data_IF_992037469202
#
_entry.id   IF_992037469202
#
_cell.length_a   1.000
_cell.length_b   1.000
_cell.length_c   1.000
_cell.angle_alpha   90.00
_cell.angle_beta   90.00
_cell.angle_gamma   90.00
#
_symmetry.space_group_name_H-M   'P 1'
#
loop_
_entity.id
_entity.type
_entity.pdbx_description
1 polymer ?
#
# COMPACT_ATOMS: atom_id res chain seq x y z
N UNK A 1 -67.81 23.49 13.72
CA UNK A 1 -66.69 23.90 12.76
C UNK A 1 -65.79 22.74 13.82
N UNK A 2 -65.99 21.55 13.19
CA UNK A 2 -64.44 20.08 13.84
C UNK A 2 -63.39 20.38 12.73
N UNK A 3 -62.55 21.15 13.77
CA UNK A 3 -60.89 21.16 13.21
C UNK A 3 -60.55 19.47 13.23
N UNK A 4 -59.99 19.32 12.13
CA UNK A 4 -59.59 17.87 11.78
C UNK A 4 -58.19 18.24 11.95
N UNK A 5 -57.47 17.59 12.94
CA UNK A 5 -55.72 17.94 13.43
C UNK A 5 -55.90 16.45 12.30
N UNK A 6 -54.90 16.90 11.12
CA UNK A 6 -53.87 15.63 10.45
C UNK A 6 -52.48 15.58 11.56
N UNK A 7 -52.39 14.20 11.64
CA UNK A 7 -51.36 13.54 12.46
C UNK A 7 -50.38 13.26 11.36
N UNK A 8 -49.38 14.02 10.85
CA UNK A 8 -48.40 13.47 10.54
C UNK A 8 -47.66 12.34 10.96
N UNK A 9 -47.75 11.09 11.48
CA UNK A 9 -47.09 10.15 11.13
C UNK A 9 -45.40 10.07 10.48
N UNK A 10 -44.74 10.66 11.17
CA UNK A 10 -43.22 10.87 10.80
C UNK A 10 -42.77 9.05 10.68
N UNK A 11 -42.94 8.17 9.69
CA UNK A 11 -42.50 7.02 9.73
C UNK A 11 -40.54 7.43 9.42
N UNK A 12 -40.39 6.99 11.11
CA UNK A 12 -38.59 6.40 11.15
C UNK A 12 -38.23 5.32 10.36
N UNK A 13 -37.76 5.35 8.69
CA UNK A 13 -37.40 4.14 8.92
C UNK A 13 -36.30 3.59 9.78
N UNK A 14 -36.31 2.41 9.97
CA UNK A 14 -35.13 1.33 10.79
C UNK A 14 -34.23 1.89 10.18
N UNK A 15 -33.36 2.27 11.20
CA UNK A 15 -31.71 2.56 10.75
C UNK A 15 -31.10 1.00 10.20
N UNK A 16 -30.33 0.97 8.91
CA UNK A 16 -29.59 0.57 7.92
C UNK A 16 -28.37 -0.34 9.33
N UNK A 17 -27.78 -1.18 9.53
CA UNK A 17 -26.57 -1.49 9.54
C UNK A 17 -25.82 -1.94 8.70
N UNK A 18 -24.96 -1.73 8.22
CA UNK A 18 -24.21 -2.02 7.72
C UNK A 18 -23.00 -2.80 7.98
N UNK A 19 -22.76 -4.01 7.84
CA UNK A 19 -21.77 -4.87 8.41
C UNK A 19 -20.56 -4.43 7.12
N UNK A 20 -19.73 -4.29 7.96
CA UNK A 20 -18.25 -3.23 7.48
C UNK A 20 -16.96 -4.51 7.95
N UNK A 21 -16.24 -4.99 6.82
CA UNK A 21 -14.76 -5.70 7.09
C UNK A 21 -13.87 -4.76 7.23
N UNK A 22 -12.80 -3.99 7.84
CA UNK A 22 -11.61 -3.62 7.89
C UNK A 22 -10.84 -4.22 8.63
N UNK A 23 -9.56 -3.86 8.09
CA UNK A 23 -8.40 -3.97 8.82
C UNK A 23 -7.55 -2.96 9.29
N UNK A 24 -6.32 -3.05 10.28
CA UNK A 24 -5.88 -2.12 10.86
C UNK A 24 -4.38 -2.89 11.45
N UNK A 25 -3.75 -1.75 11.52
CA UNK A 25 -2.51 -2.34 11.69
C UNK A 25 -1.83 -2.27 13.08
N UNK A 26 -2.73 -1.54 13.75
CA UNK A 26 -2.84 -1.01 15.16
C UNK A 26 -3.99 -0.71 16.19
N UNK A 27 -3.52 -0.40 17.67
CA UNK A 27 -5.19 0.36 18.07
C UNK A 27 -5.53 1.42 17.72
N UNK A 28 -4.56 2.20 17.28
CA UNK A 28 -4.85 3.91 16.81
C UNK A 28 -5.39 3.90 15.37
N UNK A 29 -5.27 3.52 14.63
CA UNK A 29 -6.06 3.00 13.08
C UNK A 29 -7.22 2.71 13.31
N UNK A 30 -7.59 1.60 14.37
CA UNK A 30 -8.67 1.12 15.01
C UNK A 30 -9.78 2.35 15.24
N UNK A 31 -9.35 2.67 16.30
CA UNK A 31 -9.90 4.31 16.90
C UNK A 31 -9.83 5.13 16.24
N UNK A 32 -9.39 5.81 14.99
CA UNK A 32 -9.34 6.30 13.68
C UNK A 32 -10.35 6.28 12.75
N UNK A 33 -10.42 4.79 12.28
CA UNK A 33 -11.68 4.43 11.64
C UNK A 33 -13.17 4.19 12.25
N UNK A 34 -12.97 4.04 13.57
CA UNK A 34 -14.22 4.16 14.63
C UNK A 34 -14.60 5.63 14.19
N UNK A 35 -13.86 6.71 14.58
CA UNK A 35 -14.19 7.75 14.54
C UNK A 35 -14.70 8.64 12.76
N UNK A 36 -13.99 8.00 11.88
CA UNK A 36 -14.94 8.31 10.38
C UNK A 36 -15.78 7.78 10.29
N UNK A 37 -16.45 6.36 10.96
CA UNK A 37 -17.45 6.09 10.64
C UNK A 37 -18.75 6.43 11.73
N UNK A 38 -18.22 7.46 12.65
CA UNK A 38 -19.32 7.82 13.60
C UNK A 38 -19.24 9.47 13.25
N UNK A 39 -18.53 9.91 12.16
CA UNK A 39 -18.58 11.23 11.73
C UNK A 39 -19.59 10.96 10.10
N UNK A 40 -19.32 9.97 9.60
CA UNK A 40 -20.82 9.74 8.77
C UNK A 40 -22.02 9.25 9.44
N UNK A 41 -22.22 8.49 10.37
CA UNK A 41 -23.11 8.63 11.06
C UNK A 41 -24.15 9.61 11.60
N UNK A 42 -22.71 10.31 11.77
CA UNK A 42 -23.64 11.96 12.57
C UNK A 42 -24.45 12.87 11.67
N UNK A 43 -23.84 12.23 10.18
CA UNK A 43 -24.17 12.91 8.67
C UNK A 43 -25.93 12.12 8.36
N UNK A 44 -25.69 10.72 8.70
CA UNK A 44 -26.92 9.70 8.20
C UNK A 44 -27.07 8.98 9.67
N UNK A 45 -27.86 9.54 10.26
CA UNK A 45 -28.38 8.73 11.22
C UNK A 45 -28.95 7.70 10.92
N UNK A 46 -29.96 7.49 9.73
CA UNK A 46 -30.33 6.52 9.52
C UNK A 46 -29.22 5.44 9.08
N UNK A 47 -28.37 5.49 8.80
CA UNK A 47 -26.90 4.40 8.95
C UNK A 47 -26.19 4.04 9.94
N UNK A 48 -26.17 3.01 10.43
CA UNK A 48 -24.82 2.87 11.65
C UNK A 48 -24.09 1.77 10.52
N UNK A 49 -22.77 1.11 11.94
CA UNK A 49 -22.23 0.18 11.13
C UNK A 49 -21.66 -1.04 12.53
N UNK A 50 -22.13 -2.10 11.43
CA UNK A 50 -21.11 -3.32 12.53
C UNK A 50 -19.99 -3.85 11.60
N UNK A 51 -19.13 -3.04 12.70
CA UNK A 51 -17.61 -2.78 12.05
C UNK A 51 -16.82 -4.22 12.55
N UNK A 52 -16.45 -5.18 11.84
CA UNK A 52 -15.33 -6.36 12.16
C UNK A 52 -14.30 -6.05 11.50
N UNK A 53 -13.30 -5.79 12.79
CA UNK A 53 -11.88 -5.17 12.34
C UNK A 53 -11.09 -6.69 12.41
N UNK A 54 -10.05 -7.13 11.15
CA UNK A 54 -9.27 -8.28 11.20
C UNK A 54 -7.95 -7.52 10.59
N UNK A 55 -6.16 -8.60 10.85
CA UNK A 55 -4.82 -8.31 10.76
C UNK A 55 -5.41 -8.18 9.29
N UNK A 56 -4.05 -7.49 8.68
CA UNK A 56 -4.07 -7.22 7.07
C UNK A 56 -3.76 -9.00 6.72
N UNK A 57 -3.08 -9.29 6.76
CA UNK A 57 -2.61 -10.99 6.60
C UNK A 57 -3.81 -11.76 6.82
N UNK A 58 -4.58 -11.78 7.23
CA UNK A 58 -6.21 -12.39 7.68
C UNK A 58 -6.68 -12.18 6.88
N UNK A 59 -7.63 -11.02 6.35
CA UNK A 59 -7.88 -10.83 5.00
C UNK A 59 -8.22 -11.80 3.98
N UNK A 60 -7.37 -11.95 3.43
CA UNK A 60 -7.57 -13.15 2.31
C UNK A 60 -8.49 -14.71 3.25
N UNK A 61 -8.45 -15.25 4.25
CA UNK A 61 -8.97 -16.37 4.85
C UNK A 61 -10.26 -15.86 5.19
N UNK A 62 -10.42 -14.81 5.67
CA UNK A 62 -11.81 -13.93 6.19
C UNK A 62 -12.81 -13.95 4.88
N UNK A 63 -12.05 -13.84 3.62
CA UNK A 63 -13.20 -13.64 2.28
C UNK A 63 -13.45 -15.10 1.81
N UNK A 64 -12.06 -15.93 2.22
CA UNK A 64 -12.70 -17.77 1.70
C UNK A 64 -13.39 -18.05 3.01
N UNK A 65 -13.30 -17.75 4.18
CA UNK A 65 -14.79 -18.15 4.85
C UNK A 65 -16.40 -17.41 4.83
N UNK A 66 -16.47 -16.06 4.16
CA UNK A 66 -17.56 -15.33 3.33
C UNK A 66 -17.90 -16.27 2.23
N UNK A 67 -17.29 -16.14 1.68
CA UNK A 67 -17.24 -16.51 0.49
C UNK A 67 -17.72 -18.66 0.39
N UNK A 68 -17.25 -19.00 1.44
CA UNK A 68 -17.90 -20.50 1.49
C UNK A 68 -19.24 -20.12 2.51
N UNK A 69 -19.54 -19.39 2.90
CA UNK A 69 -20.98 -19.15 3.84
C UNK A 69 -22.25 -18.93 2.84
N UNK A 70 -21.65 -18.43 1.52
CA UNK A 70 -22.49 -17.18 0.45
C UNK A 70 -23.34 -16.40 1.20
N UNK A 71 -22.41 -15.70 2.39
CA UNK A 71 -23.20 -14.61 3.31
C UNK A 71 -21.66 -13.45 3.17
N UNK A 72 -21.68 -12.81 2.42
CA UNK A 72 -20.95 -11.89 1.80
C UNK A 72 -20.96 -10.35 3.06
N UNK A 73 -20.55 -9.36 3.62
CA UNK A 73 -20.72 -8.43 4.60
C UNK A 73 -21.36 -7.64 3.27
N UNK A 74 -21.78 -5.99 3.83
CA UNK A 74 -22.45 -4.83 3.18
C UNK A 74 -21.07 -4.68 2.10
N UNK A 75 -19.54 -3.96 3.08
CA UNK A 75 -18.81 -3.63 2.34
C UNK A 75 -17.42 -4.28 3.27
N UNK A 76 -16.44 -4.54 2.40
CA UNK A 76 -15.13 -4.26 2.88
C UNK A 76 -14.24 -3.39 2.43
N UNK A 77 -12.96 -2.87 3.26
CA UNK A 77 -12.03 -2.56 2.85
C UNK A 77 -10.62 -4.15 1.91
N UNK A 78 -9.83 -3.57 1.06
CA UNK A 78 -9.55 -4.45 0.30
C UNK A 78 -8.29 -4.05 -0.52
N UNK A 79 -6.83 -4.64 -0.17
CA UNK A 79 -6.05 -4.25 -1.08
C UNK A 79 -5.79 -4.98 -2.55
N UNK A 80 -6.89 -5.79 -2.57
CA UNK A 80 -6.79 -6.30 -4.24
C UNK A 80 -7.95 -7.15 -4.79
N UNK A 81 -8.27 -7.28 -5.47
CA UNK A 81 -9.76 -8.06 -6.09
C UNK A 81 -9.72 -9.30 -6.54
N UNK A 82 -9.61 -9.82 -4.96
CA UNK A 82 -8.62 -11.99 -4.78
C UNK A 82 -10.24 -12.81 -5.93
N UNK A 83 -10.04 -13.20 -6.45
CA UNK A 83 -10.88 -14.56 -7.07
C UNK A 83 -11.84 -14.40 -6.44
N UNK A 84 -11.31 -14.78 -5.10
CA UNK A 84 -12.71 -15.45 -4.08
C UNK A 84 -14.14 -14.89 -4.12
N UNK A 85 -13.65 -13.27 -4.20
CA UNK A 85 -14.44 -12.16 -3.68
C UNK A 85 -15.17 -11.46 -5.21
N UNK A 86 -14.88 -11.72 -6.42
CA UNK A 86 -14.74 -11.31 -7.59
C UNK A 86 -16.39 -11.37 -8.15
N UNK A 87 -16.99 -12.83 -7.93
CA UNK A 87 -18.33 -13.30 -8.42
C UNK A 87 -19.77 -12.35 -7.66
N UNK A 88 -19.22 -11.76 -6.45
CA UNK A 88 -19.95 -11.10 -5.27
C UNK A 88 -19.83 -9.78 -5.34
N UNK A 89 -19.01 -9.16 -5.92
CA UNK A 89 -19.05 -7.46 -5.90
C UNK A 89 -20.18 -6.93 -6.75
N UNK A 90 -20.28 -5.55 -6.07
CA UNK A 90 -21.33 -4.79 -7.02
C UNK A 90 -20.69 -4.33 -8.62
N UNK A 91 -21.52 -3.86 -9.24
CA UNK A 91 -21.39 -3.02 -10.19
C UNK A 91 -21.39 -1.31 -9.85
N UNK A 92 -20.57 -1.02 -8.93
CA UNK A 92 -20.79 0.75 -8.54
C UNK A 92 -20.81 1.89 -9.87
N UNK A 93 -20.79 1.13 -11.24
CA UNK A 93 -21.02 2.40 -12.49
C UNK A 93 -22.44 2.60 -12.43
N UNK A 94 -23.39 1.96 -11.98
CA UNK A 94 -24.70 1.75 -12.14
C UNK A 94 -25.11 2.84 -11.22
N UNK A 95 -25.02 2.97 -10.34
CA UNK A 95 -25.34 3.89 -9.13
C UNK A 95 -24.58 5.09 -9.36
N UNK A 96 -23.41 5.53 -9.48
CA UNK A 96 -22.64 6.16 -9.01
C UNK A 96 -22.29 7.34 -10.70
N UNK A 97 -22.32 6.24 -11.87
CA UNK A 97 -21.72 6.57 -13.38
C UNK A 97 -20.50 6.33 -13.40
N UNK A 98 -20.65 5.95 -15.19
CA UNK A 98 -19.31 5.25 -15.33
C UNK A 98 -18.12 6.13 -15.26
N UNK A 99 -18.41 7.64 -15.28
CA UNK A 99 -17.42 8.86 -15.70
C UNK A 99 -16.40 8.77 -13.70
N UNK A 100 -17.28 8.39 -12.87
CA UNK A 100 -16.90 8.65 -11.62
C UNK A 100 -15.25 8.37 -11.56
N UNK A 101 -15.44 7.15 -11.50
CA UNK A 101 -13.79 6.17 -11.37
C UNK A 101 -12.65 7.12 -12.32
N UNK A 102 -12.87 8.01 -13.53
CA UNK A 102 -11.97 8.68 -13.68
C UNK A 102 -11.19 9.92 -13.04
N UNK A 103 -11.68 10.01 -11.58
CA UNK A 103 -11.38 11.12 -11.24
C UNK A 103 -10.22 10.50 -9.87
N UNK A 104 -9.91 9.51 -10.32
CA UNK A 104 -8.68 8.81 -9.11
C UNK A 104 -7.70 8.32 -9.76
N UNK A 105 -6.27 7.81 -9.32
CA UNK A 105 -5.55 7.79 -10.29
C UNK A 105 -5.18 6.81 -10.98
N UNK A 106 -4.87 7.07 -12.13
CA UNK A 106 -5.26 6.04 -13.34
C UNK A 106 -4.65 4.94 -13.07
N UNK A 107 -3.65 4.19 -12.40
CA UNK A 107 -3.27 3.04 -12.10
C UNK A 107 -4.65 2.00 -11.13
N UNK A 108 -5.12 2.69 -9.88
CA UNK A 108 -5.84 2.33 -8.99
C UNK A 108 -7.30 1.96 -10.07
N UNK A 109 -7.60 3.09 -10.46
CA UNK A 109 -8.84 3.32 -11.41
C UNK A 109 -9.14 2.55 -12.14
N UNK A 110 -7.54 2.29 -13.01
CA UNK A 110 -7.96 0.82 -13.85
C UNK A 110 -7.89 -0.95 -13.26
N UNK A 111 -7.46 -0.76 -12.30
CA UNK A 111 -7.34 -2.24 -11.10
C UNK A 111 -8.74 -2.30 -10.63
N UNK A 112 -9.83 -1.41 -10.63
CA UNK A 112 -10.69 -0.80 -9.63
C UNK A 112 -12.02 -1.75 -11.10
N UNK A 113 -12.00 -1.82 -12.46
CA UNK A 113 -12.38 -2.21 -13.72
C UNK A 113 -12.21 -3.53 -13.88
N UNK A 114 -13.62 -4.20 -14.10
CA UNK A 114 -14.15 -5.40 -14.42
C UNK A 114 -14.47 -5.34 -15.96
N UNK A 115 -13.70 -5.52 -17.02
CA UNK A 115 -14.96 -4.93 -18.38
C UNK A 115 -15.15 -3.61 -18.11
N UNK A 116 -16.48 -3.54 -18.39
CA UNK A 116 -17.69 -2.41 -18.46
C UNK A 116 -17.61 -1.96 -17.11
N UNK A 117 -17.91 -3.04 -16.17
CA UNK A 117 -17.95 -2.32 -14.78
C UNK A 117 -16.95 -1.90 -13.81
N UNK A 118 -17.54 -1.15 -12.80
CA UNK A 118 -16.20 -0.76 -12.13
C UNK A 118 -16.63 -1.30 -10.21
N UNK A 119 -15.91 -2.20 -9.91
CA UNK A 119 -16.09 -3.36 -8.84
C UNK A 119 -15.47 -2.72 -7.74
N UNK A 120 -14.83 -1.84 -7.59
CA UNK A 120 -14.34 -1.61 -6.44
C UNK A 120 -14.15 0.12 -6.91
N UNK A 121 -13.74 0.80 -5.15
CA UNK A 121 -13.55 2.51 -5.63
C UNK A 121 -11.91 2.61 -4.60
N UNK A 122 -11.29 3.04 -5.67
CA UNK A 122 -9.62 3.54 -4.79
C UNK A 122 -10.25 4.58 -3.95
N UNK A 123 -9.64 3.60 -2.55
CA UNK A 123 -9.72 4.61 -1.02
C UNK A 123 -8.63 5.55 -0.84
N UNK A 124 -7.42 4.38 -1.01
CA UNK A 124 -5.88 5.67 -0.76
C UNK A 124 -5.13 4.66 -1.74
N UNK A 125 -4.06 5.65 -1.76
CA UNK A 125 -2.62 4.35 -2.11
C UNK A 125 -1.42 5.08 -1.20
N UNK A 126 -0.54 3.86 -1.16
CA UNK A 126 0.25 3.91 -0.46
C UNK A 126 1.49 3.82 -1.41
N UNK A 127 3.00 4.32 -1.55
CA UNK A 127 4.14 4.83 -1.96
C UNK A 127 5.58 3.70 -1.17
N UNK A 128 6.55 3.11 -1.72
CA UNK A 128 7.67 2.76 -0.71
C UNK A 128 8.83 3.75 -1.29
N UNK A 129 9.20 4.28 -0.37
CA UNK A 129 9.89 5.27 -0.12
C UNK A 129 10.92 5.01 0.78
N UNK A 130 12.10 5.82 0.89
CA UNK A 130 13.07 5.93 1.88
C UNK A 130 13.28 7.06 3.06
N UNK A 131 13.29 7.00 4.02
CA UNK A 131 13.28 8.04 5.49
C UNK A 131 14.57 8.02 5.62
N UNK A 132 15.23 9.00 5.59
CA UNK A 132 16.50 9.53 6.57
C UNK A 132 16.78 10.28 7.24
N UNK A 133 17.45 9.75 8.22
CA UNK A 133 17.65 10.45 9.46
C UNK A 133 18.73 11.82 9.73
N UNK A 134 17.89 13.12 9.16
CA UNK A 134 18.47 13.82 9.12
C UNK A 134 19.85 14.89 9.52
N UNK A 135 19.35 14.26 11.34
CA UNK A 135 20.44 14.64 12.35
C UNK A 135 21.80 13.49 12.19
N UNK A 136 21.18 12.67 11.58
CA UNK A 136 22.91 11.63 11.44
C UNK A 136 23.40 12.40 10.14
N UNK A 137 22.66 12.70 8.73
CA UNK A 137 23.36 13.27 7.76
C UNK A 137 24.40 14.11 8.20
N UNK A 138 23.36 15.09 8.91
CA UNK A 138 23.76 16.74 9.64
C UNK A 138 25.68 16.25 10.03
N UNK A 139 25.18 15.36 11.08
CA UNK A 139 26.35 15.15 11.56
C UNK A 139 27.72 14.49 11.15
N UNK A 140 27.29 13.74 9.74
CA UNK A 140 28.05 13.00 9.01
C UNK A 140 28.95 14.24 8.32
N UNK A 141 28.14 15.22 7.92
CA UNK A 141 28.48 16.11 7.10
C UNK A 141 28.27 15.94 5.55
N UNK A 142 26.95 15.04 5.10
CA UNK A 142 26.99 14.19 4.37
C UNK A 142 25.64 14.77 3.90
N UNK A 143 25.53 15.77 2.78
CA UNK A 143 24.38 16.21 2.13
C UNK A 143 23.23 15.30 1.53
N UNK A 144 21.90 15.45 1.41
CA UNK A 144 21.10 14.68 1.27
C UNK A 144 20.85 15.63 -0.29
N UNK A 145 21.20 14.28 -1.42
CA UNK A 145 20.49 15.24 -2.62
C UNK A 145 18.69 15.90 -2.86
N UNK A 146 18.36 16.64 -2.95
CA UNK A 146 17.35 16.86 -4.06
C UNK A 146 16.25 15.68 -4.75
N UNK A 147 15.19 15.62 -4.74
CA UNK A 147 14.34 14.75 -5.84
C UNK A 147 15.08 14.20 -7.01
N UNK A 148 15.36 15.62 -7.74
CA UNK A 148 15.89 15.20 -9.38
C UNK A 148 16.90 14.86 -9.67
N UNK A 149 17.99 15.16 -8.40
CA UNK A 149 19.64 14.41 -8.90
C UNK A 149 19.31 13.05 -8.04
N UNK A 150 19.05 12.69 -6.64
CA UNK A 150 19.22 11.40 -6.16
C UNK A 150 20.56 11.07 -5.97
N UNK A 151 20.05 9.70 -5.76
CA UNK A 151 21.81 8.76 -5.98
C UNK A 151 21.38 7.62 -6.59
N UNK A 152 21.86 6.99 -7.20
CA UNK A 152 22.25 5.29 -7.26
C UNK A 152 22.29 4.43 -6.12
N UNK A 153 22.03 2.98 -6.42
CA UNK A 153 22.41 2.07 -5.09
C UNK A 153 23.64 2.21 -4.69
N UNK A 154 24.55 2.62 -5.47
CA UNK A 154 26.17 2.27 -6.16
C UNK A 154 26.84 3.59 -5.83
N UNK A 155 25.74 4.47 -5.28
CA UNK A 155 26.58 6.10 -4.85
C UNK A 155 26.03 6.03 -3.41
N UNK A 156 24.67 5.49 -3.19
CA UNK A 156 23.86 5.67 -1.77
C UNK A 156 24.98 4.74 -0.70
N UNK A 157 25.17 3.77 -1.26
CA UNK A 157 25.92 2.72 -0.06
C UNK A 157 26.91 3.27 0.81
N UNK A 158 27.93 3.46 0.01
CA UNK A 158 29.39 4.15 0.78
C UNK A 158 29.07 5.12 1.13
N UNK A 159 27.70 6.07 0.77
CA UNK A 159 27.58 7.99 1.84
C UNK A 159 26.70 6.98 2.15
N UNK A 160 25.88 5.99 2.55
CA UNK A 160 25.06 6.06 3.90
C UNK A 160 25.75 5.26 5.01
N UNK A 161 26.93 4.10 4.55
CA UNK A 161 28.18 3.96 5.84
C UNK A 161 29.03 5.03 6.25
N UNK A 162 29.36 5.82 5.74
CA UNK A 162 29.65 7.11 5.83
C UNK A 162 28.63 7.86 7.16
N UNK A 163 27.96 7.96 6.76
CA UNK A 163 26.92 8.51 7.47
C UNK A 163 27.14 8.14 8.98
N UNK A 164 26.18 6.53 9.03
CA UNK A 164 26.70 5.38 9.99
C UNK A 164 28.02 5.89 10.86
N UNK A 165 28.61 5.45 10.58
CA UNK A 165 30.29 5.73 11.01
C UNK A 165 30.40 7.09 11.65
N UNK A 166 30.30 8.51 10.74
CA UNK A 166 30.48 9.44 11.38
C UNK A 166 29.52 9.71 12.52
N UNK A 167 28.11 9.19 12.39
CA UNK A 167 27.03 9.85 13.15
C UNK A 167 27.06 9.11 14.72
N UNK A 168 27.71 7.89 14.51
CA UNK A 168 27.32 6.53 15.45
C UNK A 168 26.38 5.99 15.72
N UNK A 169 24.95 5.72 14.43
CA UNK A 169 24.31 5.19 14.15
C UNK A 169 24.58 4.25 13.87
N UNK A 170 24.25 2.83 14.65
CA UNK A 170 24.16 1.94 14.65
C UNK A 170 24.55 0.74 13.37
N UNK A 171 23.18 1.17 12.42
CA UNK A 171 23.14 0.52 10.87
C UNK A 171 22.93 1.38 9.86
N UNK A 172 23.54 1.61 8.88
CA UNK A 172 23.50 2.25 7.90
C UNK A 172 22.13 2.69 7.54
N UNK A 173 21.44 1.35 7.00
CA UNK A 173 20.33 1.12 6.39
C UNK A 173 19.35 -0.12 7.60
N UNK A 174 18.08 -0.19 6.90
CA UNK A 174 17.30 -0.95 7.86
C UNK A 174 15.99 -0.74 7.00
N UNK A 175 15.50 -2.35 6.47
CA UNK A 175 14.71 -2.34 4.96
C UNK A 175 13.68 -3.45 5.51
N UNK A 176 12.93 -2.81 5.39
CA UNK A 176 11.42 -3.82 5.54
C UNK A 176 11.21 -5.33 4.82
N UNK A 177 10.95 -6.63 5.55
CA UNK A 177 11.34 -7.77 4.74
C UNK A 177 10.22 -8.17 4.59
N UNK A 178 9.78 -7.47 3.14
CA UNK A 178 8.51 -8.15 2.15
C UNK A 178 8.80 -7.83 0.51
N UNK A 179 7.92 -9.00 -0.08
CA UNK A 179 8.38 -9.33 -0.92
C UNK A 179 8.09 -7.50 -2.15
N UNK A 180 6.95 -7.19 -1.57
CA UNK A 180 6.56 -5.79 -2.18
C UNK A 180 7.41 -4.88 -2.32
N UNK A 181 8.47 -5.16 -0.64
CA UNK A 181 9.93 -4.10 -0.88
C UNK A 181 10.46 -3.81 -1.50
N UNK A 182 10.92 -5.40 -1.91
CA UNK A 182 12.25 -5.97 -2.64
C UNK A 182 12.30 -5.72 -4.16
N UNK A 183 10.60 -6.32 -4.76
CA UNK A 183 10.37 -5.59 -6.02
C UNK A 183 10.58 -4.48 -6.70
N UNK A 184 10.51 -3.39 -5.93
CA UNK A 184 10.77 -2.01 -5.73
C UNK A 184 12.38 -1.94 -6.36
N UNK A 185 13.20 -2.87 -5.82
CA UNK A 185 14.78 -2.43 -6.58
C UNK A 185 14.63 -3.16 -7.67
N UNK A 186 13.90 -4.48 -8.03
CA UNK A 186 13.90 -5.11 -9.06
C UNK A 186 13.36 -3.97 -10.63
N UNK A 187 12.07 -3.34 -9.97
CA UNK A 187 11.32 -2.29 -11.31
C UNK A 187 12.66 -0.88 -11.39
N UNK A 188 13.55 -0.75 -10.25
CA UNK A 188 14.21 0.24 -10.35
C UNK A 188 15.68 -0.04 -11.36
N UNK A 189 15.72 -1.28 -11.76
CA UNK A 189 16.91 -1.85 -13.03
C UNK A 189 15.70 -2.27 -14.04
N UNK A 190 14.55 -2.28 -14.20
CA UNK A 190 13.98 -2.27 -15.37
C UNK A 190 13.20 -3.50 -15.30
N UNK A 191 13.50 -4.63 -14.65
CA UNK A 191 12.29 -5.90 -14.35
C UNK A 191 11.27 -5.56 -13.96
N UNK A 192 10.71 -6.62 -14.94
CA UNK A 192 9.05 -6.56 -14.36
C UNK A 192 8.29 -8.20 -14.36
N UNK A 193 7.47 -8.92 -14.17
CA UNK A 193 6.65 -10.52 -14.31
C UNK A 193 5.94 -10.09 -15.39
N UNK A 194 5.34 -8.90 -15.45
CA UNK A 194 4.16 -9.44 -16.24
C UNK A 194 3.98 -8.31 -17.34
N UNK A 195 3.46 -8.83 -18.90
CA UNK A 195 3.31 -7.31 -19.29
C UNK A 195 2.59 -6.23 -19.41
N UNK A 196 2.66 -5.51 -19.66
CA UNK A 196 1.84 -4.06 -19.24
C UNK A 196 0.21 -4.27 -20.18
N UNK A 197 0.12 -5.18 -21.16
CA UNK A 197 -0.90 -5.16 -21.70
C UNK A 197 -1.43 -6.19 -21.83
N UNK A 198 -2.73 -6.98 -22.10
CA UNK A 198 -3.41 -8.20 -22.92
C UNK A 198 -2.67 -8.26 -24.03
N UNK A 199 -2.87 -9.79 -24.28
CA UNK A 199 -2.46 -10.38 -23.51
C UNK A 199 -1.74 -10.73 -22.11
N UNK A 200 -1.85 -10.81 -20.69
CA UNK A 200 -0.90 -11.17 -19.85
C UNK A 200 0.06 -12.55 -20.11
N UNK A 201 1.55 -12.23 -20.40
CA UNK A 201 2.48 -12.82 -20.42
C UNK A 201 3.33 -12.69 -19.40
N UNK A 202 4.20 -14.05 -18.71
CA UNK A 202 5.37 -13.42 -18.58
C UNK A 202 6.82 -13.05 -18.95
N UNK A 203 7.41 -11.93 -18.26
CA UNK A 203 8.20 -11.40 -19.43
C UNK A 203 9.64 -10.96 -18.40
N UNK A 204 9.88 -11.82 -17.65
CA UNK A 204 11.55 -12.08 -16.90
C UNK A 204 12.25 -12.52 -17.40
N UNK A 205 13.57 -11.47 -17.84
CA UNK A 205 14.82 -11.81 -17.62
C UNK A 205 15.37 -12.44 -16.97
N UNK A 206 15.54 -13.55 -17.10
CA UNK A 206 16.36 -14.48 -15.63
C UNK A 206 17.61 -14.11 -15.12
N UNK A 207 18.09 -13.71 -16.21
CA UNK A 207 19.52 -13.15 -16.20
C UNK A 207 19.97 -11.52 -15.09
N UNK A 208 18.59 -11.07 -15.94
CA UNK A 208 18.49 -9.26 -15.51
C UNK A 208 18.03 -9.86 -14.08
N UNK A 209 17.11 -10.11 -13.27
CA UNK A 209 16.84 -10.38 -12.37
C UNK A 209 17.93 -11.33 -11.30
N UNK A 210 18.56 -12.12 -11.46
CA UNK A 210 19.85 -13.07 -11.03
C UNK A 210 20.49 -11.61 -10.64
N UNK A 211 21.20 -11.08 -11.35
CA UNK A 211 22.03 -10.36 -11.55
C UNK A 211 21.78 -9.41 -10.41
N UNK A 212 20.35 -8.39 -10.81
CA UNK A 212 19.56 -7.37 -9.17
C UNK A 212 19.59 -7.93 -8.16
N UNK A 213 19.03 -9.40 -8.01
CA UNK A 213 19.27 -10.30 -6.30
C UNK A 213 20.78 -10.30 -5.77
N UNK A 214 21.70 -10.53 -7.26
CA UNK A 214 22.68 -10.46 -6.34
C UNK A 214 23.62 -9.44 -5.94
N UNK A 215 23.23 -8.54 -6.24
CA UNK A 215 23.14 -6.57 -5.94
C UNK A 215 22.55 -6.29 -4.66
N UNK A 216 21.02 -6.97 -4.35
CA UNK A 216 20.54 -6.51 -2.76
C UNK A 216 21.51 -7.63 -1.89
N UNK A 217 21.41 -8.77 -2.17
CA UNK A 217 22.16 -9.70 -1.57
C UNK A 217 23.76 -9.10 -0.66
N UNK A 218 24.30 -8.40 -1.82
CA UNK A 218 25.34 -7.42 -1.49
C UNK A 218 24.88 -6.13 -0.55
N UNK A 219 24.22 -5.53 -1.02
CA UNK A 219 23.81 -4.73 0.11
C UNK A 219 23.16 -4.95 1.57
N UNK A 220 22.67 -5.90 1.42
CA UNK A 220 22.49 -6.48 2.34
C UNK A 220 23.34 -7.04 3.69
N UNK A 221 24.59 -7.19 3.24
CA UNK A 221 25.06 -7.47 3.65
C UNK A 221 26.99 -6.40 3.74
N UNK A 222 26.67 -5.42 3.29
CA UNK A 222 27.09 -4.07 3.46
C UNK A 222 26.21 -3.30 4.65
N UNK A 223 25.13 -2.68 4.54
CA UNK A 223 24.60 -2.02 5.19
C UNK A 223 23.25 -2.46 5.94
N UNK A 224 23.00 -3.51 6.32
CA UNK A 224 21.90 -3.73 7.05
C UNK A 224 21.76 -4.72 8.21
N UNK A 225 21.53 -4.96 9.30
CA UNK A 225 21.49 -5.79 10.39
C UNK A 225 21.61 -7.01 9.84
N UNK A 226 22.58 -7.77 10.61
CA UNK A 226 22.95 -9.15 10.12
C UNK A 226 21.77 -10.03 10.26
N UNK A 227 21.15 -10.95 9.79
CA UNK A 227 20.01 -11.56 9.70
C UNK A 227 18.61 -11.40 9.56
N UNK A 228 18.90 -10.18 9.08
CA UNK A 228 17.35 -9.28 9.11
C UNK A 228 16.49 -9.71 8.26
N UNK A 229 17.50 -9.83 6.32
CA UNK A 229 16.54 -10.38 5.31
C UNK A 229 16.84 -11.96 5.38
N UNK A 230 17.27 -12.54 5.99
CA UNK A 230 17.64 -14.36 6.38
C UNK A 230 16.63 -15.00 6.82
N UNK A 231 15.89 -13.41 7.95
CA UNK A 231 15.51 -14.15 9.23
C UNK A 231 15.60 -14.99 10.24
N UNK A 232 17.07 -14.76 10.17
CA UNK A 232 18.37 -15.14 11.46
C UNK A 232 17.97 -13.89 12.88
N UNK A 233 17.46 -12.92 12.26
CA UNK A 233 17.25 -11.74 13.01
C UNK A 233 15.37 -11.47 13.66
N UNK A 234 15.61 -11.05 14.50
CA UNK A 234 13.57 -10.99 15.05
C UNK A 234 14.14 -9.37 15.07
N UNK A 235 14.99 -8.50 14.59
CA UNK A 235 15.14 -7.38 14.35
C UNK A 235 13.71 -6.64 14.05
N UNK A 236 13.03 -5.23 14.52
CA UNK A 236 11.98 -4.74 13.80
C UNK A 236 12.67 -3.81 12.63
N UNK A 237 12.97 -3.30 11.53
CA UNK A 237 13.42 -2.05 11.20
C UNK A 237 12.49 -0.78 11.06
N UNK A 238 11.54 -1.01 11.66
CA UNK A 238 10.34 0.59 11.75
C UNK A 238 10.75 0.55 13.62
N UNK A 239 11.82 -0.07 14.70
CA UNK A 239 11.44 -0.06 15.99
C UNK A 239 13.22 0.73 16.29
N UNK A 240 14.53 -0.26 15.21
CA UNK A 240 15.40 0.60 14.68
C UNK A 240 15.52 1.91 14.53
N UNK A 241 14.84 2.10 13.64
CA UNK A 241 14.98 3.19 13.22
C UNK A 241 14.25 4.41 13.58
N UNK A 242 13.07 4.31 14.13
CA UNK A 242 12.76 5.12 15.12
C UNK A 242 13.17 5.90 16.07
N UNK A 243 13.98 4.44 16.82
CA UNK A 243 15.05 4.55 18.16
C UNK A 243 16.39 5.47 18.00
N UNK A 244 15.90 5.75 16.33
CA UNK A 244 17.59 6.44 15.97
C UNK A 244 18.75 5.44 15.76
N UNK A 245 18.65 4.13 15.65
CA UNK A 245 19.63 3.25 15.54
C UNK A 245 19.84 2.82 14.25
N UNK A 246 18.97 3.34 13.03
CA UNK A 246 19.88 3.39 11.99
C UNK A 246 19.82 4.74 11.28
N UNK A 247 20.31 4.77 10.18
CA UNK A 247 20.41 6.51 9.51
C UNK A 247 19.21 6.37 8.09
N UNK A 248 18.75 4.96 7.73
CA UNK A 248 18.36 5.38 6.65
C UNK A 248 16.95 4.01 6.87
N UNK A 249 15.87 4.25 6.14
CA UNK A 249 15.12 3.24 6.81
C UNK A 249 14.20 3.01 5.33
N UNK A 250 14.03 1.69 4.62
CA UNK A 250 13.54 1.48 3.45
C UNK A 250 11.81 0.82 3.44
N UNK A 251 11.15 2.09 3.49
CA UNK A 251 9.53 1.27 4.15
C UNK A 251 8.47 1.73 2.86
N UNK A 252 6.95 2.72 3.72
CA UNK A 252 6.71 3.58 2.91
C UNK A 252 5.88 4.54 3.53
N UNK A 253 4.81 5.33 2.94
CA UNK A 253 4.23 6.31 3.54
C UNK A 253 3.08 5.98 4.66
N UNK A 254 2.93 4.71 4.86
CA UNK A 254 1.98 4.45 5.86
C UNK A 254 3.23 4.89 6.87
N UNK A 255 4.30 4.96 7.06
CA UNK A 255 5.12 5.02 8.37
C UNK A 255 5.01 6.82 8.90
N UNK A 256 4.98 7.44 7.99
CA UNK A 256 5.10 9.02 7.84
C UNK A 256 4.18 9.26 9.39
N UNK A 257 2.61 9.05 9.42
CA UNK A 257 2.44 9.34 10.83
C UNK A 257 2.64 8.71 12.24
N UNK A 258 2.95 7.82 11.92
CA UNK A 258 3.87 6.67 13.18
C UNK A 258 5.00 7.70 13.33
N UNK A 259 6.44 8.46 12.42
CA UNK A 259 7.65 8.57 12.97
C UNK A 259 7.20 10.53 13.26
N UNK A 260 6.22 10.92 12.41
CA UNK A 260 5.82 12.22 12.80
C UNK A 260 5.57 12.29 14.35
N UNK A 261 5.47 11.42 14.77
CA UNK A 261 4.71 11.45 16.62
C UNK A 261 6.31 10.64 17.28
N UNK A 262 6.74 9.99 16.84
CA UNK A 262 7.59 8.86 17.79
C UNK A 262 9.03 9.03 17.12
N UNK A 263 9.45 9.62 16.33
CA UNK A 263 11.03 9.72 16.23
C UNK A 263 11.04 10.98 17.23
N UNK A 264 12.35 10.83 17.80
CA UNK A 264 12.66 12.08 18.62
C UNK A 264 14.60 12.29 17.72
N UNK A 265 14.55 12.28 16.54
CA UNK A 265 15.43 13.53 16.11
C UNK A 265 14.68 13.85 14.73
N UNK A 266 15.61 14.61 13.85
CA UNK A 266 15.13 15.09 12.62
C UNK A 266 14.84 14.17 11.61
N UNK A 267 13.88 14.28 11.04
CA UNK A 267 13.81 13.17 10.14
C UNK A 267 13.65 13.48 8.72
N UNK A 268 13.68 13.24 6.90
CA UNK A 268 12.91 13.18 6.19
C UNK A 268 13.01 11.99 5.27
N UNK A 269 11.91 12.32 4.19
CA UNK A 269 11.93 10.92 2.72
C UNK A 269 12.78 11.52 2.20
N UNK A 270 14.25 11.22 1.62
CA UNK A 270 14.44 11.26 0.15
C UNK A 270 14.38 10.89 -1.15
N UNK A 271 15.22 11.23 -1.66
CA UNK A 271 15.00 10.34 -3.18
C UNK A 271 15.47 9.03 -3.30
N UNK A 272 14.66 7.69 -3.33
CA UNK A 272 14.68 6.82 -3.14
C UNK A 272 15.88 6.02 -4.11
N UNK A 273 17.07 5.59 -3.65
CA UNK A 273 18.05 5.42 -4.56
C UNK A 273 17.46 3.94 -5.71
N UNK A 274 18.17 4.55 -6.82
CA UNK A 274 17.67 4.18 -7.95
C UNK A 274 18.93 3.12 -8.77
N UNK A 275 18.61 2.12 -9.47
CA UNK A 275 19.30 1.38 -10.18
C UNK A 275 19.64 2.47 -11.54
N UNK A 276 18.56 1.90 -12.77
CA UNK A 276 18.46 2.79 -14.12
C UNK A 276 17.17 3.66 -14.01
N UNK A 277 16.30 3.26 -13.14
CA UNK A 277 15.46 4.81 -13.38
C UNK A 277 14.72 4.53 -11.72
N UNK A 278 14.03 5.24 -11.68
CA UNK A 278 13.03 5.72 -10.03
C UNK A 278 12.03 5.08 -10.06
N UNK A 279 11.88 4.57 -9.17
CA UNK A 279 10.47 3.91 -9.15
C UNK A 279 10.03 3.29 -8.06
N UNK A 280 8.69 3.42 -7.66
CA UNK A 280 7.96 2.98 -6.30
C UNK A 280 7.36 1.86 -6.48
N UNK A 281 6.51 1.52 -5.56
CA UNK A 281 5.65 -0.20 -5.99
C UNK A 281 4.41 1.37 -5.24
N UNK A 282 2.79 1.12 -6.52
CA UNK A 282 1.62 1.22 -6.06
C UNK A 282 1.32 0.54 -5.23
N UNK A 283 0.67 0.98 -3.97
CA UNK A 283 0.06 -0.25 -2.97
C UNK A 283 -1.10 0.68 -2.69
N UNK A 284 -2.15 0.36 -1.73
CA UNK A 284 -3.22 0.73 -1.10
C UNK A 284 -4.20 0.16 -1.06
N UNK A 285 -5.16 0.34 -1.00
CA UNK A 285 -7.26 -0.04 -0.60
C UNK A 285 -7.75 0.43 -1.65
N UNK A 286 -9.05 -0.44 -1.34
CA UNK A 286 -10.12 -0.45 -2.09
C UNK A 286 -11.00 -0.53 -1.38
N UNK A 287 -12.69 0.16 -1.54
CA UNK A 287 -13.48 0.21 -0.74
C UNK A 287 -14.20 -0.53 -1.61
N UNK A 288 -14.96 -1.78 -0.78
CA UNK A 288 -15.67 -2.98 -2.48
C UNK A 288 -17.16 -2.90 -1.45
N UNK A 289 -18.62 -2.70 -2.06
CA UNK A 289 -19.85 -3.15 -1.85
C UNK A 289 -19.58 -4.58 -2.27
N UNK A 290 -20.80 -5.12 -1.83
CA UNK A 290 -21.41 -7.04 -2.36
C UNK A 290 -22.53 -6.92 -2.61
N UNK A 291 -23.17 -7.47 -3.74
CA UNK A 291 -23.93 -7.91 -5.06
C UNK A 291 -25.30 -8.54 -4.03
N UNK A 292 -24.75 -9.00 -2.74
CA UNK A 292 -25.41 -9.92 -1.90
C UNK A 292 -25.90 -9.26 -0.75
N UNK A 293 -25.40 -8.08 -0.91
CA UNK A 293 -25.75 -6.86 0.40
C UNK A 293 -27.66 -6.64 0.58
N UNK A 294 -28.28 -6.55 1.74
CA UNK A 294 -29.64 -6.21 1.35
C UNK A 294 -30.02 -4.47 1.45
N UNK A 295 -28.54 -4.08 2.11
CA UNK A 295 -28.34 -2.54 1.71
C UNK A 295 -27.30 -1.73 1.09
N UNK A 296 -27.59 -2.29 -0.17
CA UNK A 296 -26.52 -2.05 -1.44
C UNK A 296 -26.70 -0.53 -1.50
N UNK A 297 -27.73 0.25 -2.03
CA UNK A 297 -28.15 1.99 -1.59
C UNK A 297 -26.97 2.41 -0.83
N UNK A 298 -26.91 2.00 0.54
CA UNK A 298 -26.79 3.06 1.70
C UNK A 298 -25.13 2.44 1.61
N UNK A 299 -24.47 1.59 0.97
CA UNK A 299 -23.60 1.03 1.21
C UNK A 299 -22.26 1.56 -0.08
N UNK A 300 -23.40 2.22 -0.83
CA UNK A 300 -22.93 2.99 -2.09
C UNK A 300 -23.01 4.59 -1.79
N UNK A 301 -23.53 5.07 -0.92
CA UNK A 301 -23.75 6.30 -0.41
C UNK A 301 -22.48 6.37 0.42
N UNK A 302 -22.16 5.65 1.52
CA UNK A 302 -20.99 5.68 2.07
C UNK A 302 -19.66 5.65 1.06
N UNK A 303 -19.72 4.70 0.21
CA UNK A 303 -18.61 4.77 -0.71
C UNK A 303 -18.38 6.33 -1.50
N UNK A 304 -19.29 6.69 -1.85
CA UNK A 304 -19.48 8.00 -1.99
C UNK A 304 -18.81 9.15 -1.41
N UNK A 305 -19.09 9.05 -0.10
CA UNK A 305 -18.95 10.23 0.97
C UNK A 305 -17.11 9.58 1.47
N UNK A 306 -17.04 8.41 1.62
CA UNK A 306 -15.80 7.84 2.37
C UNK A 306 -14.27 8.55 0.71
N UNK A 307 -15.33 8.39 -0.44
CA UNK A 307 -14.12 8.31 -1.49
C UNK A 307 -13.93 9.60 -2.36
N UNK A 308 -14.99 10.47 -1.50
CA UNK A 308 -14.66 11.85 -1.84
C UNK A 308 -13.69 12.92 -1.41
N UNK A 309 -12.84 14.06 -2.17
CA UNK A 309 -12.13 14.67 -2.35
C UNK A 309 -11.51 14.82 -0.74
N UNK A 310 -12.39 15.42 -0.17
CA UNK A 310 -12.16 16.10 1.11
C UNK A 310 -12.02 14.95 1.89
N UNK A 311 -12.69 13.86 2.45
CA UNK A 311 -12.61 12.94 3.45
C UNK A 311 -11.50 12.27 2.94
N UNK A 312 -11.04 12.14 1.59
CA UNK A 312 -9.93 11.14 1.40
C UNK A 312 -8.82 12.12 1.80
N UNK A 313 -8.71 12.83 1.83
CA UNK A 313 -7.78 13.84 1.96
C UNK A 313 -7.80 14.30 4.07
N UNK A 314 -8.33 13.88 4.06
CA UNK A 314 -8.66 13.44 6.00
C UNK A 314 -8.29 12.00 5.97
N UNK A 315 -8.42 10.91 5.23
CA UNK A 315 -8.76 9.56 5.81
C UNK A 315 -6.85 9.37 5.45
N UNK A 316 -6.33 10.13 4.38
CA UNK A 316 -5.04 10.04 4.07
C UNK A 316 -4.28 10.51 5.07
N UNK A 317 -4.53 12.18 5.81
CA UNK A 317 -3.54 12.75 6.66
C UNK A 317 -3.48 11.68 8.38
N UNK A 318 -4.59 11.01 8.42
CA UNK A 318 -4.73 10.16 9.51
C UNK A 318 -4.08 9.35 9.19
N UNK A 319 -3.50 8.14 8.18
CA UNK A 319 -3.48 7.34 7.81
C UNK A 319 -1.97 7.24 7.65
N UNK A 320 -1.19 8.04 6.99
CA UNK A 320 -0.12 8.21 6.45
C UNK A 320 0.44 8.06 4.96
N UNK A 321 -1.53 8.10 4.46
CA UNK A 321 -1.40 7.62 2.88
C UNK A 321 -1.41 8.68 2.21
N UNK A 322 -1.29 8.81 0.92
CA UNK A 322 -2.05 9.47 -0.38
C UNK A 322 -2.96 9.26 -1.00
N UNK A 323 -3.75 10.20 -0.97
CA UNK A 323 -5.13 10.36 -1.49
C UNK A 323 -5.34 9.74 -3.04
N UNK A 324 -6.35 8.60 -3.00
CA UNK A 324 -6.74 8.48 -4.51
C UNK A 324 -7.32 9.40 -5.74
N UNK A 325 -8.17 10.22 -4.78
CA UNK A 325 -8.78 10.95 -5.78
C UNK A 325 -8.08 11.92 -6.04
N UNK A 326 -8.10 12.35 -7.53
CA UNK A 326 -6.98 13.45 -7.93
C UNK A 326 -7.66 14.84 -7.69
N UNK A 327 -8.74 14.99 -7.23
CA UNK A 327 -9.37 16.30 -6.74
C UNK A 327 -9.19 17.03 -5.35
N UNK A 328 -8.50 15.36 -4.43
CA UNK A 328 -8.02 15.87 -3.13
C UNK A 328 -7.40 16.94 -2.85
N UNK A 329 -7.36 17.72 -1.77
CA UNK A 329 -6.69 18.82 -1.52
C UNK A 329 -5.44 18.01 -1.16
N UNK A 330 -4.79 18.99 -1.36
CA UNK A 330 -3.13 18.20 -1.05
C UNK A 330 -3.08 18.00 0.88
N UNK A 331 -2.69 17.00 0.95
CA UNK A 331 -2.49 16.57 2.76
C UNK A 331 -1.23 17.19 3.01
N UNK A 332 -1.89 18.11 4.56
CA UNK A 332 -0.67 18.61 5.15
C UNK A 332 -0.52 18.33 6.69
N UNK A 333 0.30 17.89 7.40
CA UNK A 333 0.45 17.74 8.86
C UNK A 333 0.57 18.66 9.16
N UNK A 334 0.73 18.94 10.69
CA UNK A 334 1.66 20.16 11.62
C UNK A 334 2.79 19.82 12.15
N UNK A 335 3.41 18.69 11.52
CA UNK A 335 4.70 18.41 11.56
C UNK A 335 5.02 18.35 10.05
N UNK A 336 6.05 19.48 9.69
CA UNK A 336 6.59 19.72 7.85
C UNK A 336 7.22 18.77 7.29
N UNK A 337 7.92 18.24 8.30
CA UNK A 337 8.94 16.64 7.74
C UNK A 337 7.97 15.61 7.15
N UNK A 338 6.72 15.65 7.50
CA UNK A 338 5.55 14.44 7.43
C UNK A 338 4.81 15.21 6.37
N UNK A 339 4.86 16.78 6.02
CA UNK A 339 4.21 17.30 4.91
C UNK A 339 4.89 17.04 3.72
N UNK A 340 5.98 16.80 3.97
CA UNK A 340 6.84 16.89 3.49
C UNK A 340 7.53 15.43 2.67
N UNK A 341 7.49 14.82 3.27
CA UNK A 341 7.26 13.35 3.07
C UNK A 341 6.21 12.80 2.18
N UNK A 342 4.99 13.01 2.36
CA UNK A 342 4.25 12.70 1.40
C UNK A 342 4.39 12.92 -0.01
N UNK A 343 4.80 14.05 0.75
CA UNK A 343 4.84 15.29 -1.45
C UNK A 343 6.07 14.39 -1.95
N UNK A 344 7.01 13.92 -1.73
CA UNK A 344 8.13 13.00 -1.97
C UNK A 344 7.83 11.86 -2.40
N UNK A 345 7.04 10.87 -1.78
CA UNK A 345 6.51 9.49 -2.02
C UNK A 345 5.79 9.95 -2.96
N UNK A 346 4.87 10.95 -3.21
CA UNK A 346 4.41 11.13 -4.23
C UNK A 346 4.58 11.32 -5.45
N UNK A 347 5.67 11.75 -5.97
CA UNK A 347 6.80 12.15 -6.50
C UNK A 347 7.26 11.19 -7.31
N UNK A 348 7.90 9.94 -6.35
CA UNK A 348 8.63 9.01 -6.28
C UNK A 348 7.52 8.18 -7.40
N UNK A 349 6.25 7.90 -6.94
CA UNK A 349 5.08 7.33 -7.41
C UNK A 349 4.87 7.92 -8.71
N UNK A 350 4.52 8.85 -9.06
CA UNK A 350 4.34 9.88 -10.67
C UNK A 350 5.75 9.28 -11.39
N UNK A 351 6.74 9.22 -11.03
CA UNK A 351 8.24 9.20 -11.67
C UNK A 351 8.47 7.18 -12.01
N UNK A 352 7.68 6.87 -11.40
CA UNK A 352 7.32 5.08 -11.81
C UNK A 352 6.98 4.57 -12.94
N UNK A 353 7.95 3.96 -13.68
CA UNK A 353 7.61 2.88 -14.79
C UNK A 353 6.11 2.63 -14.42
N UNK A 354 5.79 2.23 -15.83
CA UNK A 354 3.85 2.00 -16.03
C UNK A 354 4.10 0.43 -15.46
N UNK A 355 5.12 -0.13 -16.02
CA UNK A 355 4.77 -1.14 -15.58
C UNK A 355 4.93 -1.59 -14.12
N UNK A 356 5.23 -0.71 -13.38
CA UNK A 356 5.40 -1.03 -11.25
C UNK A 356 3.92 -1.20 -11.39
N UNK A 357 3.40 -0.16 -12.16
CA UNK A 357 1.55 -0.18 -12.12
C UNK A 357 1.12 -1.32 -12.18
N UNK A 358 1.07 -2.02 -13.50
CA UNK A 358 0.32 -2.88 -13.95
C UNK A 358 0.96 -4.10 -13.53
N UNK A 359 2.33 -4.32 -13.22
CA UNK A 359 2.39 -5.84 -12.30
C UNK A 359 1.59 -6.12 -11.07
N UNK A 360 1.32 -5.16 -10.26
CA UNK A 360 0.81 -4.54 -9.06
C UNK A 360 -0.82 -4.79 -9.70
N UNK A 361 -1.31 -4.67 -10.61
CA UNK A 361 -2.81 -4.63 -10.69
C UNK A 361 -3.14 -6.14 -11.11
N UNK A 362 -2.33 -6.56 -11.86
CA UNK A 362 -2.33 -8.14 -12.26
C UNK A 362 -3.28 -8.90 -10.93
N UNK A 363 -4.11 -9.31 -11.56
CA UNK A 363 -4.45 -10.31 -10.18
C UNK A 363 -3.46 -11.66 -10.41
N UNK A 364 -2.85 -12.43 -11.13
CA UNK A 364 -2.08 -13.15 -10.84
C UNK A 364 -0.75 -12.51 -10.34
N UNK A 365 -0.48 -11.68 -10.27
CA UNK A 365 0.50 -10.76 -8.93
C UNK A 365 0.26 -11.23 -7.50
N UNK A 366 -1.13 -11.92 -7.22
CA UNK A 366 -1.17 -12.33 -5.76
C UNK A 366 -0.73 -13.11 -5.84
N UNK A 367 -0.86 -14.34 -6.54
CA UNK A 367 -0.26 -15.88 -6.42
C UNK A 367 1.22 -16.12 -6.13
N UNK A 368 2.09 -14.81 -6.67
CA UNK A 368 3.47 -14.90 -6.53
C UNK A 368 4.12 -14.00 -5.67
N UNK A 369 3.31 -13.38 -4.87
CA UNK A 369 4.03 -12.95 -4.08
C UNK A 369 4.90 -13.68 -2.62
N UNK A 370 4.19 -14.56 -2.18
CA UNK A 370 4.53 -15.68 -1.06
C UNK A 370 5.91 -16.46 -1.69
N UNK A 371 5.73 -17.10 -2.98
CA UNK A 371 7.01 -17.01 -3.72
C UNK A 371 8.18 -16.52 -3.42
N UNK A 372 7.79 -15.21 -3.95
CA UNK A 372 8.74 -14.27 -4.15
C UNK A 372 9.87 -14.08 -2.38
N UNK A 373 8.80 -13.62 -1.99
CA UNK A 373 9.35 -13.18 -0.26
C UNK A 373 10.14 -14.40 0.08
N UNK A 374 9.72 -16.17 -0.01
CA UNK A 374 10.33 -17.04 0.12
C UNK A 374 11.90 -17.39 -0.01
N UNK A 375 11.66 -17.20 -1.47
CA UNK A 375 13.03 -17.20 -2.47
C UNK A 375 14.08 -16.42 -2.66
N UNK A 376 13.61 -15.13 -1.82
CA UNK A 376 14.61 -13.87 -1.46
C UNK A 376 15.24 -14.24 -0.27
N UNK A 377 14.18 -14.59 0.72
CA UNK A 377 14.95 -14.89 1.55
C UNK A 377 15.94 -15.94 2.01
N UNK A 378 15.42 -16.95 1.27
CA UNK A 378 16.34 -18.15 1.33
C UNK A 378 17.98 -17.86 0.35
N UNK A 379 17.69 -16.96 -0.14
CA UNK A 379 19.04 -16.45 -1.17
C UNK A 379 19.84 -15.28 -0.46
N UNK A 380 19.21 -14.88 0.14
CA UNK A 380 19.69 -14.08 1.14
C UNK A 380 20.67 -14.46 2.31
N UNK A 381 19.27 -15.96 2.84
CA UNK A 381 20.58 -16.93 3.97
C UNK A 381 21.35 -17.75 2.67
N UNK A 382 21.98 -17.65 1.68
CA UNK A 382 22.36 -18.46 0.88
C UNK A 382 22.03 -20.04 1.33
N UNK A 383 20.82 -20.25 1.42
CA UNK A 383 19.95 -21.75 1.20
C UNK A 383 20.06 -21.86 -0.46
N UNK A 384 19.56 -21.08 -1.00
CA UNK A 384 19.45 -21.33 -2.33
C UNK A 384 20.47 -20.28 -3.19
N UNK A 385 20.75 -20.58 -4.70
CA UNK A 385 21.26 -19.68 -5.18
C UNK A 385 20.07 -18.36 -5.94
N UNK A 386 21.14 -17.00 -6.03
CA UNK A 386 20.05 -16.28 -6.37
C UNK A 386 19.27 -17.05 -8.23
N UNK A 387 20.13 -17.71 -8.66
CA UNK A 387 19.34 -18.28 -10.05
C UNK A 387 18.27 -19.09 -9.67
N UNK A 388 18.73 -19.61 -8.78
CA UNK A 388 17.32 -20.68 -8.26
C UNK A 388 16.36 -20.19 -7.69
N UNK A 389 16.59 -19.17 -7.01
CA UNK A 389 15.74 -18.21 -6.44
C UNK A 389 14.34 -17.70 -7.39
N UNK A 390 15.22 -17.19 -8.47
CA UNK A 390 14.67 -16.39 -9.35
C UNK A 390 13.88 -17.05 -10.46
N UNK A 391 14.30 -18.31 -10.80
CA UNK A 391 13.88 -19.90 -11.65
C UNK A 391 12.38 -19.71 -10.60
N UNK A 392 12.55 -19.91 -9.08
CA UNK A 392 11.24 -20.25 -8.35
C UNK A 392 9.97 -19.33 -8.39
N UNK A 393 10.60 -17.92 -8.34
CA UNK A 393 9.77 -16.35 -8.99
C UNK A 393 9.29 -16.73 -10.22
N UNK A 394 9.73 -17.03 -11.74
CA UNK A 394 9.50 -17.46 -12.68
C UNK A 394 8.41 -18.58 -12.76
N UNK A 395 8.63 -19.45 -12.38
CA UNK A 395 7.59 -20.65 -12.35
C UNK A 395 6.27 -20.37 -11.67
N UNK A 396 6.60 -19.43 -10.25
CA UNK A 396 5.09 -18.93 -9.66
C UNK A 396 4.52 -18.08 -11.14
N UNK A 397 4.81 -17.31 -11.29
CA UNK A 397 4.35 -16.40 -12.38
C UNK A 397 3.99 -17.17 -13.76
N UNK A 398 4.54 -18.03 -14.07
CA UNK A 398 4.07 -18.98 -15.08
C UNK A 398 2.56 -19.82 -14.72
N UNK A 399 3.03 -20.63 -13.33
CA UNK A 399 2.03 -21.41 -12.97
C UNK A 399 0.52 -20.42 -12.68
N UNK A 400 0.34 -18.92 -12.62
CA UNK A 400 -0.68 -17.89 -11.96
C UNK A 400 -1.32 -18.21 -13.58
N UNK A 401 -0.52 -17.46 -14.66
CA UNK A 401 -1.57 -17.95 -15.91
C UNK A 401 -1.99 -18.70 -16.24
N UNK A 402 -1.54 -20.24 -15.92
CA UNK A 402 -2.20 -21.33 -16.07
C UNK A 402 -3.28 -21.43 -15.19
N UNK A 403 -3.61 -20.79 -14.03
CA UNK A 403 -4.62 -20.84 -13.12
C UNK A 403 -6.30 -19.95 -13.62
N UNK A 404 -5.42 -19.03 -14.09
CA UNK A 404 -6.07 -17.77 -14.24
C UNK A 404 -6.95 -18.18 -16.40
N UNK A 405 -6.97 -19.51 -16.79
CA UNK A 405 -7.59 -19.27 -17.78
C UNK A 405 -8.62 -20.74 -17.61
#
# INVERSE_FOLDING_TARGET
MTASALAMTMSFAAASELKLVWYVENDQEEADTRALLDQYTKLHPETTFDLEITPYDGMIQKFQQYAASGIMPDLSLTSSMEPVIRPFLADLSKEIGPEWINDFVKGWADGAKLGDKVIAAPLRVTSTGIFLNADAFKKAGVAIPDQATGWTWEEFIPKIKEVAEKSGTRYPLVWDVSASRWIVHEYQYGNHIYTEKEPVKVVMDEAAWTSTLDKFIDITKAAMPPGLWSGASSDNPKELFTAGQAAAYMSGSWQIAGLATNAQFAWQAGPTPRGTVASSIYGGDYIVAFNTSQHLPEAIEFIKWVTSPEIQAQYAKTFGMIPANLKAPPVKYDNPAATAAITTMQNELNASPVYAATDQAWPQMQAVWGTVKTAVTQAVAGQISSAEAIAQIKKAADGSLEASK
#
